data_IF_467388827775
#
_entry.id   IF_467388827775
#
_cell.length_a   1.000
_cell.length_b   1.000
_cell.length_c   1.000
_cell.angle_alpha   90.00
_cell.angle_beta   90.00
_cell.angle_gamma   90.00
#
_symmetry.space_group_name_H-M   'P 1'
#
loop_
_entity.id
_entity.type
_entity.pdbx_description
1 polymer ?
#
# COMPACT_ATOMS: atom_id res chain seq x y z
N UNK A 1 84.49 -47.30 -24.08
CA UNK A 1 85.62 -46.12 -23.66
C UNK A 1 84.85 -45.26 -23.50
N UNK A 2 85.14 -44.39 -22.63
CA UNK A 2 83.45 -43.42 -22.01
C UNK A 2 82.49 -44.02 -22.04
N UNK A 3 82.10 -44.40 -21.01
CA UNK A 3 81.98 -43.23 -19.44
C UNK A 3 81.73 -41.58 -19.29
N UNK A 4 80.45 -41.71 -18.58
CA UNK A 4 79.92 -39.98 -18.10
C UNK A 4 79.34 -39.35 -19.33
N UNK A 5 77.93 -38.48 -18.86
CA UNK A 5 78.23 -37.24 -17.53
C UNK A 5 76.92 -37.94 -16.96
N UNK A 6 77.00 -37.28 -15.86
CA UNK A 6 75.18 -37.06 -14.39
C UNK A 6 74.91 -35.99 -15.22
N UNK A 7 73.30 -35.63 -15.23
CA UNK A 7 72.64 -34.58 -14.63
C UNK A 7 71.28 -34.89 -13.87
N UNK A 8 72.33 -34.69 -12.49
CA UNK A 8 70.91 -34.96 -10.57
C UNK A 8 70.29 -33.12 -11.17
N UNK A 9 69.55 -33.69 -10.80
CA UNK A 9 68.05 -32.46 -11.09
C UNK A 9 67.52 -32.56 -9.86
N UNK A 10 67.75 -31.70 -8.95
CA UNK A 10 67.09 -31.49 -7.45
C UNK A 10 65.71 -31.33 -7.45
N UNK A 11 64.67 -30.84 -6.91
CA UNK A 11 63.96 -30.51 -6.31
C UNK A 11 62.74 -30.26 -7.71
N UNK A 12 61.83 -30.44 -6.77
CA UNK A 12 60.64 -30.23 -7.11
C UNK A 12 59.38 -30.72 -5.41
N UNK A 13 59.43 -29.60 -4.44
CA UNK A 13 58.86 -30.28 -3.32
C UNK A 13 57.64 -30.71 -3.32
N UNK A 14 56.88 -31.04 -2.46
CA UNK A 14 55.84 -31.76 -2.02
C UNK A 14 54.48 -30.88 -1.42
N UNK A 15 53.84 -30.93 -0.96
CA UNK A 15 52.77 -30.14 -0.37
C UNK A 15 52.18 -28.62 -1.35
N UNK A 16 51.47 -28.72 -1.77
CA UNK A 16 49.86 -28.00 -2.37
C UNK A 16 48.92 -28.38 -2.65
N UNK A 17 48.03 -28.75 -0.70
CA UNK A 17 47.18 -29.60 -0.77
C UNK A 17 46.37 -28.17 -0.19
N UNK A 18 46.27 -27.30 -0.54
CA UNK A 18 45.23 -26.33 -0.51
C UNK A 18 43.89 -26.32 -1.08
N UNK A 19 42.69 -27.46 -0.83
CA UNK A 19 41.63 -27.56 -0.63
C UNK A 19 40.69 -26.65 -0.34
N UNK A 20 41.06 -25.48 -0.52
CA UNK A 20 39.79 -24.77 -0.02
C UNK A 20 37.97 -24.54 -0.80
N UNK A 21 37.34 -25.47 -0.20
CA UNK A 21 36.08 -25.69 0.01
C UNK A 21 35.67 -24.31 0.28
N UNK A 22 35.44 -23.89 -0.47
CA UNK A 22 34.92 -22.09 0.00
C UNK A 22 33.03 -22.90 -0.15
N UNK A 23 33.22 -22.52 1.01
CA UNK A 23 31.41 -23.38 0.84
C UNK A 23 30.05 -21.79 1.05
N UNK A 24 30.56 -21.36 0.26
CA UNK A 24 29.84 -20.07 0.10
C UNK A 24 28.19 -20.80 -0.24
N UNK A 25 27.44 -20.90 0.46
CA UNK A 25 25.98 -21.09 0.63
C UNK A 25 25.28 -20.46 -0.81
N UNK A 26 25.55 -21.70 -2.25
CA UNK A 26 24.93 -20.99 -3.37
C UNK A 26 23.60 -21.90 -3.62
N UNK A 27 22.60 -20.33 -2.88
CA UNK A 27 20.75 -20.87 -2.84
C UNK A 27 20.90 -20.94 -4.39
N UNK A 28 20.20 -22.34 -5.09
CA UNK A 28 19.74 -22.64 -5.90
C UNK A 28 19.10 -21.26 -7.09
N UNK A 29 19.66 -20.92 -8.17
CA UNK A 29 18.62 -19.63 -8.49
C UNK A 29 17.76 -20.26 -9.20
N UNK A 30 16.64 -18.54 -9.31
CA UNK A 30 15.37 -19.28 -9.28
C UNK A 30 14.53 -18.79 -10.52
N UNK A 31 13.63 -19.24 -10.60
CA UNK A 31 12.33 -18.79 -11.87
C UNK A 31 12.28 -17.95 -11.53
N UNK A 32 12.31 -16.98 -12.88
CA UNK A 32 12.10 -15.14 -12.85
C UNK A 32 10.50 -15.10 -12.55
N UNK A 33 10.04 -16.08 -13.30
CA UNK A 33 8.39 -16.06 -12.99
C UNK A 33 7.78 -16.99 -11.40
N UNK A 34 7.97 -18.07 -10.90
CA UNK A 34 7.80 -19.07 -10.51
C UNK A 34 7.85 -18.79 -8.75
N UNK A 35 9.65 -18.07 -9.00
CA UNK A 35 9.82 -18.13 -7.57
C UNK A 35 10.65 -19.67 -7.29
N UNK A 36 10.28 -20.89 -8.03
CA UNK A 36 10.85 -21.82 -7.56
C UNK A 36 12.55 -21.78 -7.72
N UNK A 37 13.20 -22.30 -6.66
CA UNK A 37 14.84 -23.14 -7.17
C UNK A 37 14.97 -23.89 -8.21
N UNK A 38 15.26 -24.17 -8.91
CA UNK A 38 15.34 -25.09 -10.08
C UNK A 38 17.25 -25.38 -10.55
N UNK A 39 18.18 -26.39 -10.58
CA UNK A 39 19.23 -26.76 -10.96
C UNK A 39 18.79 -26.74 -12.90
N UNK A 40 18.27 -26.78 -13.44
CA UNK A 40 17.97 -26.24 -14.63
C UNK A 40 17.45 -25.50 -15.35
N UNK A 41 17.47 -24.34 -14.99
CA UNK A 41 17.10 -22.94 -15.31
C UNK A 41 17.81 -22.65 -16.83
N UNK A 42 16.68 -22.26 -17.81
CA UNK A 42 17.21 -22.01 -19.31
C UNK A 42 16.75 -20.16 -19.19
N UNK A 43 18.08 -19.40 -19.61
CA UNK A 43 17.54 -17.66 -19.53
C UNK A 43 17.49 -17.26 -20.95
N UNK A 44 16.49 -16.08 -20.59
CA UNK A 44 16.23 -15.53 -21.71
C UNK A 44 17.27 -15.91 -23.07
N UNK A 45 16.42 -15.70 -24.41
CA UNK A 45 17.17 -15.73 -25.38
C UNK A 45 17.54 -14.35 -26.08
N UNK A 46 17.15 -13.90 -25.29
CA UNK A 46 17.19 -12.03 -25.46
C UNK A 46 18.15 -11.40 -24.68
N UNK A 47 17.69 -11.05 -23.32
CA UNK A 47 17.99 -10.50 -22.64
C UNK A 47 19.64 -10.97 -21.95
N UNK A 48 19.43 -12.42 -22.13
CA UNK A 48 20.14 -13.56 -20.59
C UNK A 48 20.18 -13.02 -19.05
N UNK A 49 19.47 -11.93 -18.85
CA UNK A 49 19.88 -11.80 -17.60
C UNK A 49 18.60 -11.93 -16.61
N UNK A 50 17.38 -13.15 -17.23
CA UNK A 50 16.66 -13.61 -16.43
C UNK A 50 16.43 -14.98 -16.73
N UNK A 51 16.15 -16.26 -15.55
CA UNK A 51 16.29 -17.17 -15.98
C UNK A 51 14.94 -18.37 -15.39
N UNK A 52 14.72 -18.96 -16.22
CA UNK A 52 12.88 -19.75 -16.28
C UNK A 52 13.10 -21.40 -16.13
N UNK A 53 12.44 -22.17 -15.42
CA UNK A 53 12.48 -23.67 -15.22
C UNK A 53 12.09 -23.98 -16.89
N UNK A 54 11.27 -23.49 -17.01
CA UNK A 54 10.51 -24.11 -18.42
C UNK A 54 10.10 -22.97 -19.48
N UNK A 55 9.54 -22.76 -20.70
CA UNK A 55 9.21 -21.86 -22.05
C UNK A 55 7.97 -21.77 -20.96
N UNK A 56 6.86 -21.92 -20.96
CA UNK A 56 5.26 -21.89 -20.00
C UNK A 56 5.76 -20.32 -19.21
N UNK A 57 6.55 -20.41 -18.19
CA UNK A 57 6.99 -20.15 -17.37
C UNK A 57 7.85 -18.31 -17.93
N UNK A 58 8.46 -18.62 -18.88
CA UNK A 58 9.06 -17.61 -19.73
C UNK A 58 8.16 -16.66 -20.49
N UNK A 59 7.23 -17.52 -21.54
CA UNK A 59 6.11 -17.03 -22.04
C UNK A 59 4.92 -16.21 -21.34
N UNK A 60 4.36 -16.55 -20.50
CA UNK A 60 4.05 -16.14 -19.09
C UNK A 60 4.18 -14.96 -18.27
N UNK A 61 5.79 -14.58 -18.00
CA UNK A 61 6.28 -13.61 -17.79
C UNK A 61 6.59 -12.57 -18.94
N UNK A 62 7.04 -13.17 -19.76
CA UNK A 62 6.83 -11.90 -21.24
C UNK A 62 5.98 -10.89 -20.98
N UNK A 63 4.70 -12.05 -21.55
CA UNK A 63 3.54 -11.58 -22.03
C UNK A 63 3.21 -10.33 -20.82
N UNK A 64 3.21 -10.44 -19.54
CA UNK A 64 3.16 -10.07 -17.85
C UNK A 64 3.79 -8.71 -18.07
N UNK A 65 4.79 -8.71 -18.36
CA UNK A 65 5.94 -7.45 -17.33
C UNK A 65 7.36 -7.89 -18.57
N UNK A 66 7.79 -8.55 -18.53
CA UNK A 66 9.43 -8.63 -19.12
C UNK A 66 9.49 -8.44 -20.79
N UNK A 67 8.55 -8.36 -21.03
CA UNK A 67 7.98 -7.63 -22.81
C UNK A 67 8.75 -6.45 -22.73
N UNK A 68 8.64 -5.49 -21.64
CA UNK A 68 9.07 -3.88 -21.60
C UNK A 68 10.90 -4.22 -20.82
N UNK A 69 11.56 -5.26 -20.25
CA UNK A 69 11.94 -4.84 -19.91
C UNK A 69 13.40 -5.69 -20.41
N UNK A 70 12.84 -6.20 -21.65
CA UNK A 70 13.82 -7.71 -22.39
C UNK A 70 14.53 -6.75 -23.51
N UNK A 71 15.36 -6.32 -22.62
CA UNK A 71 16.73 -5.58 -23.34
C UNK A 71 17.59 -6.68 -24.72
N UNK A 72 17.01 -6.18 -25.72
CA UNK A 72 17.27 -7.52 -26.62
C UNK A 72 18.69 -7.41 -26.90
N UNK A 73 19.66 -6.81 -26.78
CA UNK A 73 20.76 -6.49 -27.05
C UNK A 73 21.25 -5.34 -26.14
N UNK A 74 22.01 -5.20 -25.16
CA UNK A 74 22.84 -4.66 -24.69
C UNK A 74 24.16 -4.90 -24.94
N UNK A 75 25.26 -4.69 -25.85
CA UNK A 75 26.65 -4.88 -26.42
C UNK A 75 27.11 -5.51 -25.32
N UNK A 76 28.55 -6.32 -25.50
CA UNK A 76 29.43 -7.04 -24.45
C UNK A 76 30.35 -5.80 -24.18
N UNK A 77 30.20 -4.46 -24.28
CA UNK A 77 31.45 -3.84 -23.87
C UNK A 77 31.07 -2.71 -23.10
N UNK A 78 30.12 -2.75 -21.90
CA UNK A 78 29.30 -2.08 -21.13
C UNK A 78 29.53 -2.32 -19.63
N UNK A 79 31.24 -3.04 -19.40
CA UNK A 79 31.69 -2.95 -18.60
C UNK A 79 32.36 -2.28 -17.92
N UNK A 80 32.54 -1.25 -17.50
CA UNK A 80 33.19 -0.08 -17.08
C UNK A 80 32.09 1.02 -16.63
N UNK A 81 30.65 0.39 -15.51
CA UNK A 81 29.84 1.56 -14.72
C UNK A 81 29.91 1.33 -13.66
N UNK A 82 30.86 0.48 -12.99
CA UNK A 82 30.77 0.51 -11.25
C UNK A 82 32.01 1.54 -11.24
N UNK A 83 31.68 2.83 -11.52
CA UNK A 83 32.50 3.77 -10.81
C UNK A 83 32.29 5.23 -11.29
N UNK A 84 30.62 5.49 -11.02
CA UNK A 84 30.11 6.83 -11.10
C UNK A 84 30.46 6.88 -9.61
N UNK A 85 30.92 8.35 -9.47
CA UNK A 85 31.29 8.88 -8.13
C UNK A 85 30.15 9.34 -7.28
N UNK A 86 29.98 8.75 -5.86
CA UNK A 86 28.52 9.01 -5.40
C UNK A 86 28.52 10.76 -4.93
N UNK A 87 29.51 11.12 -5.13
CA UNK A 87 29.55 12.72 -4.58
C UNK A 87 28.97 13.13 -5.90
N UNK A 88 29.51 12.83 -7.16
CA UNK A 88 28.91 13.37 -8.28
C UNK A 88 27.41 13.18 -8.53
N UNK A 89 26.94 12.01 -8.14
CA UNK A 89 25.41 11.44 -8.15
C UNK A 89 24.61 12.58 -6.85
N UNK A 90 25.36 12.72 -5.85
CA UNK A 90 25.00 13.53 -4.89
C UNK A 90 24.67 15.17 -6.00
N UNK A 91 25.88 15.59 -6.83
CA UNK A 91 25.70 16.79 -7.12
C UNK A 91 25.02 17.41 -8.03
N UNK A 92 24.51 15.87 -8.84
CA UNK A 92 23.34 16.10 -10.31
C UNK A 92 21.91 16.46 -9.44
N UNK A 93 21.86 15.52 -8.15
CA UNK A 93 20.83 15.51 -7.64
C UNK A 93 20.08 16.84 -6.75
N UNK A 94 21.52 17.74 -6.63
CA UNK A 94 21.11 18.70 -6.09
C UNK A 94 21.09 19.90 -6.83
N UNK A 95 21.54 20.21 -7.90
CA UNK A 95 21.97 20.89 -9.88
C UNK A 95 20.30 20.62 -10.14
N UNK A 96 19.55 19.48 -9.74
CA UNK A 96 18.18 19.57 -10.37
C UNK A 96 17.27 19.73 -9.27
N UNK A 97 17.06 21.05 -9.18
CA UNK A 97 16.50 22.22 -8.34
C UNK A 97 14.48 21.45 -7.94
N UNK A 98 14.43 21.64 -6.68
CA UNK A 98 13.05 20.94 -6.43
C UNK A 98 12.03 21.64 -6.44
N UNK A 99 11.98 22.30 -8.25
CA UNK A 99 10.62 22.90 -8.79
C UNK A 99 10.04 21.80 -9.68
N UNK A 100 11.05 21.03 -10.40
CA UNK A 100 10.08 20.31 -11.43
C UNK A 100 9.50 19.12 -11.25
N UNK A 101 9.25 18.50 -9.90
CA UNK A 101 8.11 17.45 -9.99
C UNK A 101 7.07 17.51 -8.92
N UNK A 102 6.99 19.05 -9.66
CA UNK A 102 5.22 19.19 -9.45
C UNK A 102 4.58 19.72 -10.88
N UNK A 103 5.12 19.82 -12.13
CA UNK A 103 4.97 19.91 -13.44
C UNK A 103 4.27 18.89 -14.11
N UNK A 104 3.07 18.35 -14.08
CA UNK A 104 1.92 17.79 -14.46
C UNK A 104 1.88 16.77 -15.15
N UNK A 105 1.91 15.69 -15.09
CA UNK A 105 2.28 14.11 -16.08
C UNK A 105 1.38 14.71 -17.18
N UNK A 106 1.02 15.14 -18.22
CA UNK A 106 0.80 14.95 -19.04
C UNK A 106 -0.45 14.09 -19.43
N UNK A 107 -1.58 13.43 -19.83
CA UNK A 107 -2.11 12.67 -20.05
C UNK A 107 -1.85 12.03 -21.44
N UNK A 108 -1.40 11.04 -21.46
CA UNK A 108 -0.85 10.33 -23.18
C UNK A 108 -1.65 9.52 -23.41
N UNK A 109 -1.91 8.95 -24.79
CA UNK A 109 -2.70 7.90 -25.13
C UNK A 109 -2.73 6.83 -25.00
N UNK A 110 -2.99 5.80 -24.35
CA UNK A 110 -3.13 4.65 -24.02
C UNK A 110 -2.43 3.32 -24.61
N UNK A 111 -3.09 3.74 -26.40
CA UNK A 111 -2.49 3.09 -27.04
C UNK A 111 -1.29 3.00 -27.87
N UNK A 112 -0.61 4.40 -28.21
CA UNK A 112 0.90 4.91 -28.37
C UNK A 112 1.22 5.61 -27.66
N UNK A 113 0.77 5.86 -25.78
CA UNK A 113 2.02 6.37 -25.10
C UNK A 113 2.65 7.88 -25.47
N UNK A 114 1.81 8.63 -26.57
CA UNK A 114 2.31 9.82 -26.70
C UNK A 114 1.52 10.71 -25.52
N UNK A 115 2.14 11.84 -25.07
CA UNK A 115 1.15 13.20 -25.09
C UNK A 115 0.50 14.10 -26.30
N UNK A 116 -0.76 14.21 -25.65
CA UNK A 116 -1.48 14.99 -26.43
C UNK A 116 -2.21 16.05 -26.60
N UNK A 117 -2.68 17.60 -27.10
CA UNK A 117 -3.41 18.59 -26.09
C UNK A 117 -4.76 18.42 -26.45
N UNK A 118 -5.23 17.52 -27.13
CA UNK A 118 -6.37 17.09 -27.17
C UNK A 118 -7.01 15.25 -27.23
N UNK A 119 -6.75 15.06 -25.87
CA UNK A 119 -6.84 13.25 -25.75
C UNK A 119 -8.95 13.47 -25.18
N UNK A 120 -9.14 12.25 -25.56
CA UNK A 120 -10.58 12.48 -25.33
C UNK A 120 -10.47 10.73 -23.90
N UNK A 121 -11.39 11.39 -22.85
CA UNK A 121 -11.04 10.32 -21.96
C UNK A 121 -12.25 9.06 -22.27
N UNK A 122 -12.44 7.45 -21.78
CA UNK A 122 -12.97 6.90 -21.96
C UNK A 122 -14.43 6.95 -21.47
N UNK A 123 -15.60 6.97 -22.13
CA UNK A 123 -16.92 7.36 -21.89
C UNK A 123 -17.26 6.43 -21.00
N UNK A 124 -16.60 4.90 -20.82
CA UNK A 124 -16.83 4.05 -20.04
C UNK A 124 -16.44 4.20 -18.38
N UNK A 125 -15.20 4.30 -18.50
CA UNK A 125 -14.33 4.19 -17.27
C UNK A 125 -13.98 5.38 -17.00
N UNK A 126 -13.68 6.31 -17.82
CA UNK A 126 -12.88 7.36 -17.24
C UNK A 126 -11.16 7.16 -17.03
N UNK A 127 -10.77 6.23 -16.71
CA UNK A 127 -9.06 6.51 -15.94
C UNK A 127 -8.60 6.34 -17.87
N UNK A 128 -8.50 5.79 -18.68
CA UNK A 128 -7.58 5.97 -20.28
C UNK A 128 -7.93 6.86 -20.99
N UNK A 129 -6.96 7.74 -21.11
CA UNK A 129 -7.34 8.62 -22.68
C UNK A 129 -6.29 7.83 -23.78
N UNK A 130 -7.08 8.61 -25.18
CA UNK A 130 -7.44 8.41 -26.03
C UNK A 130 -7.07 9.85 -27.60
N UNK A 131 -6.16 9.58 -28.63
CA UNK A 131 -5.67 10.37 -29.64
C UNK A 131 -6.99 10.83 -29.83
N UNK A 132 -7.73 9.77 -30.76
CA UNK A 132 -9.04 9.54 -30.81
C UNK A 132 -9.86 8.27 -31.09
N UNK A 133 -10.95 7.69 -31.26
CA UNK A 133 -11.76 7.01 -31.34
C UNK A 133 -10.88 5.56 -32.05
N UNK A 134 -10.03 5.72 -32.62
CA UNK A 134 -9.70 4.54 -33.48
C UNK A 134 -8.34 3.85 -32.33
N UNK A 135 -7.48 4.83 -31.50
CA UNK A 135 -7.13 4.82 -30.48
C UNK A 135 -7.58 3.96 -29.52
N UNK A 136 -8.69 4.51 -29.12
CA UNK A 136 -9.63 3.73 -28.52
C UNK A 136 -9.85 2.31 -28.54
N UNK A 137 -10.65 2.24 -29.59
CA UNK A 137 -11.03 0.81 -30.37
C UNK A 137 -9.75 -0.20 -30.33
N UNK A 138 -8.65 0.13 -30.92
CA UNK A 138 -7.63 -0.66 -31.06
C UNK A 138 -6.93 -1.19 -29.66
N UNK A 139 -6.64 -0.30 -28.48
CA UNK A 139 -6.71 -0.96 -27.01
C UNK A 139 -7.91 -1.69 -26.52
N UNK A 140 -9.13 -1.15 -27.10
CA UNK A 140 -10.01 -2.25 -26.23
C UNK A 140 -9.87 -3.64 -26.71
N UNK A 141 -9.61 -3.65 -28.21
CA UNK A 141 -9.19 -4.92 -28.64
C UNK A 141 -7.92 -5.79 -28.02
N UNK A 142 -7.38 -4.98 -27.42
CA UNK A 142 -5.98 -5.67 -26.60
C UNK A 142 -6.04 -5.47 -25.08
N UNK A 143 -7.50 -5.66 -24.27
CA UNK A 143 -6.98 -5.94 -23.94
C UNK A 143 -8.08 -4.63 -22.68
N UNK A 144 -8.09 -3.58 -23.32
CA UNK A 144 -9.15 -2.55 -22.36
C UNK A 144 -10.47 -2.88 -22.36
N UNK A 145 -11.11 -4.10 -22.50
CA UNK A 145 -12.52 -4.20 -22.49
C UNK A 145 -12.62 -4.89 -21.11
N UNK A 146 -11.83 -5.64 -21.10
CA UNK A 146 -11.53 -6.22 -19.93
C UNK A 146 -11.35 -5.97 -18.24
N UNK A 147 -10.72 -4.90 -18.97
CA UNK A 147 -10.77 -3.66 -17.62
C UNK A 147 -11.44 -2.42 -17.39
N UNK A 148 -12.38 -2.30 -18.33
CA UNK A 148 -13.53 -1.30 -18.57
C UNK A 148 -14.77 -1.49 -17.58
N UNK A 149 -14.82 -0.86 -16.68
CA UNK A 149 -15.08 -0.99 -15.24
C UNK A 149 -15.77 -0.28 -15.41
N UNK A 150 -16.90 -0.24 -16.51
CA UNK A 150 -17.81 1.44 -16.42
C UNK A 150 -18.52 1.90 -15.29
N UNK A 151 -18.63 1.58 -14.16
CA UNK A 151 -18.68 1.55 -12.74
C UNK A 151 -18.20 1.58 -11.92
N UNK A 152 -17.11 2.13 -11.74
CA UNK A 152 -16.24 2.10 -10.40
C UNK A 152 -16.00 3.47 -9.84
N UNK A 153 -16.77 4.65 -10.70
CA UNK A 153 -16.37 6.40 -10.39
C UNK A 153 -17.07 6.48 -9.74
N UNK A 154 -18.36 6.31 -9.91
CA UNK A 154 -19.84 7.11 -9.25
C UNK A 154 -20.04 6.53 -7.54
N UNK A 155 -19.27 5.55 -7.23
CA UNK A 155 -20.09 5.03 -5.56
C UNK A 155 -18.51 5.71 -4.74
N UNK A 156 -17.74 6.43 -5.31
CA UNK A 156 -16.96 7.16 -4.10
C UNK A 156 -17.22 8.71 -4.20
N UNK A 157 -17.93 9.39 -4.68
CA UNK A 157 -18.01 10.93 -4.27
C UNK A 157 -19.83 11.00 -4.34
N UNK A 158 -20.45 10.28 -3.97
CA UNK A 158 -21.86 11.14 -3.68
C UNK A 158 -22.59 10.45 -2.17
N UNK A 159 -21.67 9.30 -1.64
CA UNK A 159 -22.35 9.09 -0.05
C UNK A 159 -22.34 10.11 0.89
N UNK A 160 -22.30 11.29 1.01
CA UNK A 160 -22.48 12.61 1.51
C UNK A 160 -23.79 13.92 1.30
N UNK A 161 -24.49 13.25 0.04
CA UNK A 161 -25.58 14.43 -0.31
C UNK A 161 -27.37 13.46 -0.20
N UNK A 162 -26.84 13.23 1.03
CA UNK A 162 -28.68 13.28 0.55
C UNK A 162 -29.61 14.19 0.50
N UNK A 163 -30.79 14.31 0.06
CA UNK A 163 -31.46 15.90 -0.57
C UNK A 163 -32.22 16.12 0.91
N UNK A 164 -31.84 17.24 1.17
CA UNK A 164 -33.30 17.83 2.11
C UNK A 164 -33.85 18.79 1.17
N UNK A 165 -35.24 18.07 0.81
CA UNK A 165 -36.39 18.33 0.03
C UNK A 165 -36.97 19.40 0.92
N UNK A 166 -37.19 20.64 0.89
CA UNK A 166 -38.25 21.36 1.45
C UNK A 166 -39.78 21.25 1.73
N UNK A 167 -39.98 20.81 2.49
CA UNK A 167 -41.41 21.37 2.86
C UNK A 167 -41.68 21.15 4.11
N UNK A 168 -42.33 22.72 4.77
CA UNK A 168 -42.32 23.09 5.91
C UNK A 168 -43.81 22.72 7.10
N UNK A 169 -43.48 22.36 8.23
CA UNK A 169 -44.60 22.20 8.90
C UNK A 169 -43.54 22.69 10.71
N UNK A 170 -44.30 22.80 11.79
CA UNK A 170 -43.72 23.52 12.45
C UNK A 170 -43.77 22.52 13.76
N UNK A 171 -42.51 21.69 14.10
CA UNK A 171 -42.15 21.24 15.36
C UNK A 171 -40.47 21.67 15.89
N UNK A 172 -40.21 22.78 16.50
CA UNK A 172 -39.09 22.83 17.18
C UNK A 172 -38.71 22.13 17.85
N UNK A 173 -38.48 21.03 18.10
CA UNK A 173 -38.09 19.92 18.82
C UNK A 173 -36.60 20.28 19.54
N UNK A 174 -36.54 21.20 20.17
CA UNK A 174 -34.74 21.16 20.68
C UNK A 174 -34.27 20.34 21.77
N UNK A 175 -33.04 19.99 21.46
CA UNK A 175 -32.46 18.98 21.69
C UNK A 175 -31.57 19.35 23.41
N UNK A 176 -32.59 19.31 24.46
CA UNK A 176 -32.77 19.71 26.02
C UNK A 176 -31.82 18.03 26.43
N UNK A 177 -31.00 18.76 27.58
CA UNK A 177 -30.48 17.27 28.32
C UNK A 177 -31.63 16.68 29.41
N UNK A 178 -31.60 15.60 29.37
CA UNK A 178 -33.07 14.55 29.44
C UNK A 178 -32.33 14.50 31.39
N UNK A 179 -31.93 15.46 32.19
CA UNK A 179 -31.54 15.09 32.90
C UNK A 179 -32.06 16.62 33.70
N UNK A 180 -31.94 17.78 32.67
CA UNK A 180 -32.42 19.04 33.30
C UNK A 180 -33.12 20.04 32.18
N UNK A 181 -33.30 19.85 31.11
CA UNK A 181 -34.32 20.09 30.46
C UNK A 181 -34.09 21.52 29.67
N UNK A 182 -33.14 21.83 30.02
CA UNK A 182 -31.79 23.55 29.23
C UNK A 182 -31.77 23.15 27.88
N UNK A 183 -31.51 23.92 27.17
CA UNK A 183 -30.94 23.88 25.56
C UNK A 183 -29.90 24.48 25.17
N UNK A 184 -28.74 23.48 24.68
CA UNK A 184 -27.42 23.98 24.57
C UNK A 184 -27.02 24.89 23.70
N UNK A 185 -26.05 26.02 23.89
CA UNK A 185 -24.68 26.84 22.94
C UNK A 185 -23.70 26.66 23.47
N UNK A 186 -23.07 26.65 22.16
CA UNK A 186 -21.51 25.74 22.03
C UNK A 186 -20.24 26.71 22.17
N UNK A 187 -19.16 26.22 22.95
CA UNK A 187 -18.17 26.59 22.54
C UNK A 187 -17.23 25.25 23.20
N UNK A 188 -16.34 24.35 22.70
CA UNK A 188 -15.36 23.30 23.01
C UNK A 188 -14.26 23.53 23.10
N UNK A 189 -14.10 23.08 24.60
CA UNK A 189 -12.47 22.56 25.05
C UNK A 189 -12.24 21.14 25.69
N UNK A 190 -11.45 20.46 24.98
CA UNK A 190 -11.60 18.84 25.68
C UNK A 190 -10.40 18.72 27.21
N UNK A 191 -10.67 17.37 27.98
CA UNK A 191 -9.99 17.11 28.74
C UNK A 191 -9.03 16.55 28.52
N UNK A 192 -7.15 16.99 28.82
CA UNK A 192 -6.15 16.35 28.46
C UNK A 192 -5.74 15.02 28.85
N UNK A 193 -6.49 14.85 29.97
CA UNK A 193 -6.78 13.08 30.77
C UNK A 193 -7.29 12.60 29.86
N UNK A 194 -8.50 12.38 29.51
CA UNK A 194 -9.33 11.40 29.01
C UNK A 194 -9.87 11.80 28.07
N UNK A 195 -9.18 13.14 26.94
CA UNK A 195 -9.83 13.30 25.42
C UNK A 195 -11.40 13.41 25.47
N UNK A 196 -12.55 13.43 26.26
CA UNK A 196 -13.94 13.86 26.34
C UNK A 196 -14.05 15.49 26.64
N UNK A 197 -15.13 15.97 25.84
CA UNK A 197 -15.32 17.38 25.95
C UNK A 197 -16.43 17.29 27.11
N UNK A 198 -16.12 18.18 28.05
CA UNK A 198 -17.13 19.02 28.77
C UNK A 198 -17.88 19.91 28.58
N UNK A 199 -19.15 20.09 28.99
CA UNK A 199 -19.57 21.91 28.77
C UNK A 199 -19.26 22.56 30.30
N UNK A 200 -19.46 23.60 29.76
CA UNK A 200 -19.55 24.68 31.14
C UNK A 200 -20.00 25.76 30.98
N UNK A 201 -21.09 25.76 31.42
CA UNK A 201 -22.47 27.19 31.55
C UNK A 201 -21.04 28.69 31.56
N UNK A 202 -21.38 29.73 31.02
CA UNK A 202 -19.88 31.15 31.44
C UNK A 202 -21.35 31.67 32.29
N UNK A 203 -20.89 31.31 33.62
CA UNK A 203 -21.34 32.18 34.47
C UNK A 203 -20.19 32.99 35.16
N UNK A 204 -20.46 34.35 35.87
CA UNK A 204 -18.91 34.34 36.52
C UNK A 204 -19.12 34.10 38.02
N UNK A 205 -18.08 34.14 38.48
CA UNK A 205 -17.10 34.29 39.88
C UNK A 205 -16.95 32.92 40.69
N UNK A 206 -16.32 32.32 40.91
CA UNK A 206 -15.21 31.73 41.96
C UNK A 206 -15.08 30.79 42.44
N UNK A 207 -13.77 30.57 43.14
CA UNK A 207 -13.51 29.36 43.53
C UNK A 207 -13.64 28.21 43.02
N UNK A 208 -12.28 27.52 42.42
CA UNK A 208 -11.96 26.15 42.08
C UNK A 208 -11.87 25.53 43.61
N UNK A 209 -13.20 24.55 43.91
CA UNK A 209 -12.96 23.70 44.73
C UNK A 209 -12.54 22.33 44.57
N UNK A 210 -11.60 21.93 44.86
CA UNK A 210 -11.24 20.67 44.95
C UNK A 210 -12.76 19.83 45.57
N UNK A 211 -12.47 18.20 45.05
CA UNK A 211 -13.78 16.95 45.32
C UNK A 211 -13.35 16.37 46.51
N UNK A 212 -12.85 17.41 47.73
CA UNK A 212 -12.52 16.09 49.23
C UNK A 212 -14.03 15.91 49.70
N UNK A 213 -14.04 15.23 49.72
CA UNK A 213 -15.27 13.66 50.65
C UNK A 213 -15.03 13.34 51.79
N UNK A 214 -15.22 14.30 53.02
CA UNK A 214 -15.21 13.54 54.43
C UNK A 214 -16.28 13.45 55.40
N UNK A 215 -16.63 12.31 55.75
CA UNK A 215 -17.00 12.17 57.17
C UNK A 215 -18.22 12.77 57.89
N UNK A 216 -19.34 12.21 58.41
CA UNK A 216 -19.90 12.43 59.56
C UNK A 216 -21.43 13.54 59.14
N UNK A 217 -22.46 12.92 59.41
CA UNK A 217 -23.27 12.02 59.75
C UNK A 217 -24.22 12.21 61.05
N UNK A 218 -26.13 11.99 61.23
CA UNK A 218 -26.27 10.46 60.93
C UNK A 218 -27.65 10.54 60.94
N UNK A 219 -28.78 9.74 60.97
CA UNK A 219 -28.83 8.52 61.76
C UNK A 219 -29.65 7.36 61.12
N UNK A 220 -29.79 6.05 61.55
CA UNK A 220 -30.47 4.94 60.87
C UNK A 220 -32.41 5.28 60.56
N UNK A 221 -33.18 4.02 60.65
CA UNK A 221 -32.72 2.94 59.65
C UNK A 221 -33.76 2.57 58.33
N UNK A 222 -33.32 0.54 57.60
CA UNK A 222 -34.36 0.43 57.07
C UNK A 222 -34.49 1.25 55.73
N UNK A 223 -33.57 0.20 54.89
CA UNK A 223 -33.44 -0.79 53.75
C UNK A 223 -32.29 -1.76 53.41
N UNK A 224 -33.15 -2.94 52.50
CA UNK A 224 -31.83 -4.08 52.45
C UNK A 224 -30.94 -3.87 51.21
N UNK A 225 -29.89 -4.25 51.23
CA UNK A 225 -28.71 -4.25 50.69
C UNK A 225 -28.89 -5.13 49.25
N UNK A 226 -28.84 -4.20 47.76
CA UNK A 226 -28.05 -5.17 47.09
C UNK A 226 -27.36 -3.68 45.93
N UNK A 227 -25.96 -3.41 45.78
CA UNK A 227 -25.33 -3.28 44.23
C UNK A 227 -25.81 -2.33 43.60
N UNK A 228 -25.57 -1.20 43.70
CA UNK A 228 -25.54 -0.17 42.28
C UNK A 228 -24.27 0.60 42.20
N UNK A 229 -22.59 -0.13 42.60
CA UNK A 229 -21.90 0.26 42.46
C UNK A 229 -21.06 0.12 40.64
N UNK A 230 -21.75 -0.89 40.24
CA UNK A 230 -21.16 -2.18 39.15
C UNK A 230 -21.37 -1.30 37.60
N UNK A 231 -22.26 0.14 37.36
CA UNK A 231 -22.77 0.05 35.86
C UNK A 231 -21.43 0.45 34.89
N UNK A 232 -20.19 1.28 35.82
CA UNK A 232 -19.25 1.85 34.89
C UNK A 232 -18.69 1.29 34.69
N UNK A 233 -17.96 0.33 34.60
CA UNK A 233 -16.64 -0.55 33.95
C UNK A 233 -16.57 -1.18 32.70
N UNK A 234 -17.98 -1.81 32.30
CA UNK A 234 -17.43 -2.87 31.40
C UNK A 234 -17.97 -2.21 29.42
N UNK A 235 -17.59 -0.97 29.74
CA UNK A 235 -17.59 0.20 28.15
C UNK A 235 -15.96 -0.48 27.61
N UNK A 236 -15.60 -2.00 27.34
CA UNK A 236 -14.59 -2.37 26.65
C UNK A 236 -14.77 -1.13 25.21
N UNK A 237 -13.77 -0.36 24.51
CA UNK A 237 -14.28 -0.09 23.01
C UNK A 237 -14.53 -0.96 22.20
N UNK A 238 -15.85 -1.09 21.41
CA UNK A 238 -15.81 -1.69 20.54
C UNK A 238 -15.25 -1.62 19.51
N UNK A 239 -14.27 -2.47 18.63
CA UNK A 239 -13.62 -3.01 17.80
C UNK A 239 -14.46 -2.91 16.26
N UNK A 240 -13.88 -1.64 15.51
CA UNK A 240 -14.79 -1.20 14.77
C UNK A 240 -14.23 -2.27 13.41
N UNK A 241 -15.52 -3.31 13.48
CA UNK A 241 -15.02 -4.66 12.48
C UNK A 241 -14.92 -3.91 10.55
N UNK A 242 -14.28 -3.57 10.12
CA UNK A 242 -14.28 -2.89 8.63
C UNK A 242 -14.65 -4.45 7.94
N UNK A 243 -15.36 -4.35 6.67
CA UNK A 243 -16.18 -5.06 6.00
C UNK A 243 -14.57 -5.60 4.79
N UNK A 244 -14.05 -6.87 4.75
CA UNK A 244 -13.46 -7.56 3.29
C UNK A 244 -13.73 -6.88 1.81
N UNK A 245 -12.41 -5.91 1.53
CA UNK A 245 -12.76 -5.01 0.32
C UNK A 245 -13.39 -6.12 -1.02
N UNK A 246 -12.78 -7.31 -1.29
CA UNK A 246 -13.24 -7.98 -2.18
C UNK A 246 -14.91 -8.74 -1.92
N UNK A 247 -14.76 -9.50 -0.60
CA UNK A 247 -15.94 -10.51 -0.45
C UNK A 247 -16.79 -9.68 0.90
N UNK A 248 -16.41 -8.58 0.68
CA UNK A 248 -17.49 -7.59 2.05
C UNK A 248 -18.09 -7.99 3.11
N UNK A 249 -17.23 -9.31 3.47
CA UNK A 249 -18.10 -9.92 5.05
C UNK A 249 -17.00 -9.37 6.08
N UNK A 250 -17.66 -8.69 6.83
CA UNK A 250 -16.45 -8.30 7.88
C UNK A 250 -15.62 -9.42 8.96
N UNK A 251 -14.59 -8.43 8.90
CA UNK A 251 -13.99 -9.52 9.65
C UNK A 251 -12.87 -8.57 10.62
N UNK A 252 -12.64 -9.46 11.26
CA UNK A 252 -11.51 -8.52 12.63
C UNK A 252 -10.07 -8.90 11.95
N UNK A 253 -9.51 -10.11 11.73
CA UNK A 253 -7.76 -10.14 10.84
C UNK A 253 -7.81 -9.85 9.63
N UNK A 254 -8.32 -8.61 9.03
CA UNK A 254 -7.71 -7.93 8.01
C UNK A 254 -6.55 -7.50 7.60
N UNK A 255 -6.17 -7.83 6.75
CA UNK A 255 -4.87 -7.97 6.33
C UNK A 255 -4.98 -6.79 5.16
N UNK A 256 -4.09 -5.69 5.72
CA UNK A 256 -4.14 -4.26 4.64
C UNK A 256 -3.06 -4.60 3.44
N UNK A 257 -3.72 -3.93 2.59
CA UNK A 257 -2.76 -3.70 0.98
C UNK A 257 -1.10 -3.21 1.50
N UNK A 258 -0.21 -3.92 1.21
CA UNK A 258 1.16 -3.29 2.14
C UNK A 258 1.55 -1.78 1.83
N UNK A 259 1.49 -1.63 0.16
CA UNK A 259 1.58 -0.49 -0.20
C UNK A 259 0.77 0.72 -0.05
N UNK A 260 -0.76 0.29 -0.61
CA UNK A 260 -1.67 1.28 -0.34
C UNK A 260 -2.36 1.75 1.16
N UNK A 261 -2.40 0.54 1.90
CA UNK A 261 -2.87 0.52 3.39
C UNK A 261 -4.27 1.18 3.67
N UNK A 262 -4.93 1.59 2.79
CA UNK A 262 -6.36 1.56 2.37
C UNK A 262 -7.02 0.40 2.34
N UNK A 263 -6.68 -0.65 1.18
CA UNK A 263 -7.71 -1.00 1.25
C UNK A 263 -7.42 -2.59 1.65
N UNK A 264 -8.28 -3.41 1.96
CA UNK A 264 -7.98 -4.64 3.41
C UNK A 264 -8.92 -6.01 3.27
N UNK A 265 -8.13 -6.80 3.46
CA UNK A 265 -8.66 -8.22 3.12
C UNK A 265 -8.60 -9.53 4.29
N UNK A 266 -9.68 -10.64 3.97
CA UNK A 266 -9.71 -11.48 5.04
C UNK A 266 -8.56 -12.39 4.53
N UNK A 267 -8.65 -12.97 3.28
CA UNK A 267 -7.70 -13.46 3.00
C UNK A 267 -6.92 -13.23 1.24
N UNK A 268 -5.56 -14.07 1.37
CA UNK A 268 -4.67 -13.35 0.20
C UNK A 268 -5.11 -14.14 -1.01
N UNK A 269 -6.36 -14.76 -0.92
CA UNK A 269 -7.72 -15.63 -2.28
C UNK A 269 -8.16 -13.79 -2.32
N UNK A 270 -9.01 -13.52 -1.28
CA UNK A 270 -9.28 -12.36 -1.76
C UNK A 270 -8.94 -11.25 -2.21
N UNK A 271 -7.58 -10.83 -1.40
CA UNK A 271 -6.47 -10.28 -2.30
C UNK A 271 -6.19 -10.76 -3.48
N UNK A 272 -6.18 -11.78 -4.00
CA UNK A 272 -5.69 -11.84 -5.29
C UNK A 272 -6.88 -11.57 -6.18
N UNK A 273 -7.93 -11.96 -5.71
CA UNK A 273 -9.01 -11.76 -6.86
C UNK A 273 -9.39 -10.32 -7.37
N UNK A 274 -9.32 -9.14 -6.05
CA UNK A 274 -9.06 -8.23 -6.49
C UNK A 274 -7.96 -7.25 -7.15
N UNK A 275 -6.50 -7.82 -7.02
CA UNK A 275 -5.33 -7.46 -7.49
C UNK A 275 -5.47 -7.24 -8.92
N UNK A 276 -5.80 -7.60 -9.73
CA UNK A 276 -6.19 -7.40 -11.36
C UNK A 276 -6.56 -6.06 -11.22
N UNK A 277 -7.57 -5.39 -10.71
CA UNK A 277 -8.04 -4.40 -10.21
C UNK A 277 -7.59 -3.26 -9.63
N UNK A 278 -7.09 -3.47 -8.69
CA UNK A 278 -6.29 -2.91 -7.58
C UNK A 278 -4.72 -2.44 -8.09
N UNK A 279 -4.05 -3.22 -9.13
CA UNK A 279 -2.83 -3.05 -9.66
C UNK A 279 -2.59 -1.53 -10.75
N UNK A 280 -3.71 -1.80 -10.95
CA UNK A 280 -4.25 0.02 -11.90
C UNK A 280 -3.84 0.87 -10.89
N UNK A 281 -4.38 1.08 -9.84
CA UNK A 281 -4.52 2.33 -8.67
C UNK A 281 -2.87 2.15 -7.42
N UNK A 282 -2.62 0.96 -7.38
CA UNK A 282 -1.81 0.49 -6.64
C UNK A 282 -0.38 0.88 -6.91
N UNK A 283 0.17 1.66 -7.64
CA UNK A 283 1.36 1.99 -7.79
C UNK A 283 2.21 2.53 -6.55
#
# INVERSE_FOLDING_TARGET
>A
IGESSTHDNDGQDDDTESSETDSSDQFPDRCGFCQRPSEALKKCTGCKNISYCDEDCQTKHFFLEHKYACSRSQDSSAQRADSIDEDLYRQILEEIDGEFLSSQAHPSCAFFLKPSKSLKKCTGCEIFFYCDSKCQAQHWKTGHKDVCSAKIIEDSSQAFFLKEDDEHDQNEQRDCCDVCEHPLQVVLKKCTGCHKTFYYGDDSQSTTKNCDIDRKGTVSPERTSSNEDDICRNNKPQETVQPCAFCKKPSTDLKKCFFFKQVSYCTKECQRKLFFKHKIVCH
#
